data_IF_246200043368
#
_entry.id   IF_246200043368
#
_cell.length_a   1.000
_cell.length_b   1.000
_cell.length_c   1.000
_cell.angle_alpha   90.00
_cell.angle_beta   90.00
_cell.angle_gamma   90.00
#
_symmetry.space_group_name_H-M   'P 1'
#
loop_
_entity.id
_entity.type
_entity.pdbx_description
1 polymer ?
#
# COMPACT_ATOMS: atom_id res chain seq x y z
N UNK A 1 13.58 -21.29 31.19
CA UNK A 1 12.59 -19.67 31.47
C UNK A 1 13.99 -18.65 31.87
N UNK A 2 14.24 -17.77 31.56
CA UNK A 2 14.97 -17.04 31.72
C UNK A 2 14.45 -16.11 32.04
N UNK A 3 14.69 -15.27 33.13
CA UNK A 3 13.81 -14.18 33.30
C UNK A 3 15.09 -13.13 33.20
N UNK A 4 14.33 -12.17 32.02
CA UNK A 4 15.75 -11.23 31.43
C UNK A 4 15.72 -9.78 32.03
N UNK A 5 15.03 -9.59 32.73
CA UNK A 5 15.00 -7.91 33.86
C UNK A 5 16.34 -8.86 35.25
N UNK A 6 15.36 -10.40 35.50
CA UNK A 6 16.65 -10.68 36.88
C UNK A 6 17.71 -10.83 36.48
N UNK A 7 18.15 -11.25 35.22
CA UNK A 7 19.79 -11.50 34.83
C UNK A 7 20.64 -9.98 34.29
N UNK A 8 19.60 -9.29 33.73
CA UNK A 8 20.14 -7.99 33.25
C UNK A 8 20.27 -7.28 34.69
N UNK A 9 19.49 -7.10 35.66
CA UNK A 9 19.49 -6.27 37.04
C UNK A 9 20.94 -7.26 38.11
N UNK A 10 20.33 -7.99 37.56
CA UNK A 10 22.23 -9.21 38.73
C UNK A 10 23.20 -9.11 38.28
N UNK A 11 23.97 -8.77 36.81
CA UNK A 11 24.50 -8.70 35.75
C UNK A 11 25.04 -6.91 36.25
N UNK A 12 24.35 -6.23 35.85
CA UNK A 12 24.26 -4.60 36.21
C UNK A 12 24.90 -4.15 38.12
N UNK A 13 23.83 -4.70 38.78
CA UNK A 13 24.06 -5.10 40.20
C UNK A 13 25.49 -5.28 40.79
N UNK A 14 25.81 -6.52 39.53
CA UNK A 14 27.25 -7.32 39.83
C UNK A 14 28.47 -5.90 39.98
N UNK A 15 28.29 -5.26 38.77
CA UNK A 15 29.17 -4.53 38.04
C UNK A 15 28.98 -3.44 39.46
N UNK A 16 28.64 -2.35 40.04
CA UNK A 16 28.02 -1.46 40.95
C UNK A 16 28.64 -1.94 42.09
N UNK A 17 28.04 -3.22 43.08
CA UNK A 17 28.74 -3.52 44.14
C UNK A 17 28.76 -4.81 44.43
N UNK A 18 29.30 -5.57 43.17
CA UNK A 18 29.57 -7.24 43.46
C UNK A 18 28.72 -7.92 44.28
N UNK A 19 29.16 -8.89 45.24
CA UNK A 19 28.08 -9.90 45.12
C UNK A 19 26.52 -9.26 46.12
N UNK A 20 27.31 -8.15 47.23
CA UNK A 20 25.63 -7.67 47.43
C UNK A 20 25.00 -7.29 46.50
N UNK A 21 25.78 -6.62 45.09
CA UNK A 21 24.89 -5.14 44.31
C UNK A 21 23.80 -6.18 43.20
N UNK A 22 24.36 -7.48 43.09
CA UNK A 22 23.97 -8.59 42.50
C UNK A 22 22.66 -9.46 43.22
N UNK A 23 22.92 -9.88 44.24
CA UNK A 23 21.55 -9.81 44.80
C UNK A 23 20.49 -8.56 45.11
N UNK A 24 20.62 -7.53 44.87
CA UNK A 24 19.76 -6.68 45.19
C UNK A 24 19.53 -6.56 43.20
N UNK A 25 20.07 -6.25 42.55
CA UNK A 25 19.65 -6.60 41.33
C UNK A 25 18.64 -7.68 40.52
N UNK A 26 19.25 -8.65 41.38
CA UNK A 26 18.37 -9.58 40.74
C UNK A 26 17.18 -9.56 41.28
N UNK A 27 16.45 -9.32 42.49
CA UNK A 27 15.29 -9.18 43.21
C UNK A 27 14.87 -7.95 42.79
N UNK A 28 15.57 -6.92 42.08
CA UNK A 28 14.70 -5.25 41.50
C UNK A 28 14.22 -5.83 39.88
N UNK A 29 15.51 -6.98 39.59
CA UNK A 29 15.31 -7.22 37.85
C UNK A 29 13.69 -8.33 37.95
N UNK A 30 13.60 -9.27 39.09
CA UNK A 30 12.67 -10.59 39.29
C UNK A 30 11.09 -9.56 39.75
N UNK A 31 11.48 -8.80 39.99
CA UNK A 31 9.75 -7.46 40.15
C UNK A 31 9.91 -6.97 39.52
N UNK A 32 10.82 -6.77 38.41
CA UNK A 32 10.32 -6.01 37.25
C UNK A 32 9.59 -6.97 35.81
N UNK A 33 10.17 -7.84 35.78
CA UNK A 33 9.74 -9.02 35.47
C UNK A 33 8.80 -9.73 35.81
N UNK A 34 7.68 -9.85 36.96
CA UNK A 34 6.86 -9.84 37.27
C UNK A 34 5.80 -8.86 36.86
N UNK A 35 5.91 -7.42 37.04
CA UNK A 35 5.10 -6.57 36.62
C UNK A 35 5.15 -6.17 35.30
N UNK A 36 6.09 -6.99 34.66
CA UNK A 36 6.15 -6.84 33.08
C UNK A 36 5.86 -8.27 32.46
N UNK A 37 5.54 -9.36 32.86
CA UNK A 37 4.82 -10.93 33.02
C UNK A 37 6.03 -11.25 31.99
N UNK A 38 7.61 -10.91 31.59
CA UNK A 38 8.58 -11.09 30.79
C UNK A 38 9.00 -12.88 31.44
N UNK A 39 8.60 -13.42 30.26
CA UNK A 39 8.61 -14.68 30.74
C UNK A 39 10.30 -15.16 30.06
N UNK A 40 10.31 -14.25 28.94
CA UNK A 40 11.51 -15.06 27.67
C UNK A 40 12.81 -13.53 27.12
N UNK A 41 13.36 -13.88 26.87
CA UNK A 41 14.06 -13.30 26.32
C UNK A 41 13.29 -12.68 24.74
N UNK A 42 12.66 -13.75 24.17
CA UNK A 42 12.05 -13.33 23.00
C UNK A 42 11.26 -12.20 22.79
N UNK A 43 10.39 -12.76 24.39
CA UNK A 43 9.36 -11.43 24.13
C UNK A 43 10.13 -9.96 24.99
N UNK A 44 10.72 -9.83 25.89
CA UNK A 44 11.72 -8.85 25.80
C UNK A 44 12.10 -7.88 24.38
N UNK A 45 12.77 -8.72 23.46
CA UNK A 45 13.26 -8.79 22.09
C UNK A 45 11.92 -8.15 20.94
N UNK A 46 10.64 -8.70 21.51
CA UNK A 46 9.60 -8.49 20.93
C UNK A 46 8.62 -7.02 21.31
N UNK A 47 8.91 -7.00 22.56
CA UNK A 47 8.82 -5.84 23.26
C UNK A 47 9.17 -4.09 23.16
N UNK A 48 10.80 -4.64 23.32
CA UNK A 48 12.07 -3.58 23.13
C UNK A 48 12.06 -3.12 21.02
N UNK A 49 11.70 -4.33 20.40
CA UNK A 49 11.82 -4.59 19.24
C UNK A 49 10.31 -3.80 18.46
N UNK A 50 9.67 -2.58 19.29
CA UNK A 50 8.11 -2.61 18.62
C UNK A 50 8.22 -2.41 17.13
N UNK A 51 7.48 -3.55 17.02
CA UNK A 51 7.05 -3.51 15.59
C UNK A 51 5.64 -4.01 15.56
N UNK A 52 4.56 -3.26 15.21
CA UNK A 52 3.38 -4.30 14.73
C UNK A 52 3.65 -5.33 14.01
N UNK A 53 3.68 -6.59 14.13
CA UNK A 53 3.13 -7.33 13.20
C UNK A 53 2.26 -6.88 12.21
N UNK A 54 2.91 -6.91 11.03
CA UNK A 54 2.25 -6.54 9.71
C UNK A 54 1.70 -8.15 9.67
N UNK A 55 0.12 -8.10 9.64
CA UNK A 55 -0.37 -9.77 9.38
C UNK A 55 0.15 -10.32 7.78
N UNK A 56 0.82 -11.44 7.37
CA UNK A 56 1.89 -12.01 6.30
C UNK A 56 0.70 -11.10 5.23
N UNK A 57 -0.67 -11.47 5.22
CA UNK A 57 -1.91 -11.30 4.17
C UNK A 57 -1.69 -9.66 3.91
N UNK A 58 -1.17 -8.30 4.18
CA UNK A 58 -1.54 -7.48 4.83
C UNK A 58 -0.35 -6.67 3.93
N UNK A 59 0.50 -7.55 3.86
CA UNK A 59 1.70 -6.71 3.16
C UNK A 59 1.60 -5.57 1.62
N UNK A 60 1.37 -6.11 1.04
CA UNK A 60 1.16 -5.71 -0.22
C UNK A 60 0.08 -4.04 0.02
N UNK A 61 -1.15 -4.43 0.60
CA UNK A 61 -1.35 -2.91 1.07
C UNK A 61 -1.08 -2.19 1.89
N UNK A 62 -0.21 -2.47 2.72
CA UNK A 62 0.53 -1.67 3.68
C UNK A 62 1.41 -0.83 2.52
N UNK A 63 2.22 -1.74 1.52
CA UNK A 63 2.92 -1.36 0.72
C UNK A 63 2.31 -0.39 -0.05
N UNK A 64 1.29 -0.62 -0.65
CA UNK A 64 0.10 0.11 -2.09
C UNK A 64 0.01 1.21 -1.07
N UNK A 65 -0.53 1.57 0.25
CA UNK A 65 -0.69 2.40 1.27
C UNK A 65 0.21 3.22 1.37
N UNK A 66 1.43 3.56 1.81
CA UNK A 66 2.36 3.98 1.50
C UNK A 66 2.87 4.46 0.33
N UNK A 67 3.12 3.87 -0.86
CA UNK A 67 3.17 4.22 -2.24
C UNK A 67 2.06 5.67 -2.63
N UNK A 68 0.58 5.19 -2.54
CA UNK A 68 -0.24 5.91 -2.47
C UNK A 68 -0.38 7.59 -1.84
N UNK A 69 0.54 7.62 -1.06
CA UNK A 69 0.53 8.91 0.28
C UNK A 69 1.72 9.53 -0.34
N UNK A 70 2.94 8.84 -0.76
CA UNK A 70 4.23 9.58 -1.37
C UNK A 70 4.39 11.15 -1.41
N UNK A 71 3.40 10.99 -2.69
CA UNK A 71 3.32 12.59 -3.10
C UNK A 71 2.61 13.69 -2.35
N UNK A 72 1.70 13.02 -1.04
CA UNK A 72 1.61 14.26 -0.27
C UNK A 72 0.07 13.64 -0.48
N UNK A 73 -0.73 13.08 -1.42
CA UNK A 73 -1.97 12.48 -1.28
C UNK A 73 -2.92 11.72 -1.92
N UNK A 74 -3.24 10.94 -0.86
CA UNK A 74 -4.38 9.63 -1.58
C UNK A 74 -5.31 10.26 -2.72
N UNK A 75 -4.71 10.10 -4.28
CA UNK A 75 -6.16 10.32 -5.68
C UNK A 75 -7.14 9.32 -5.79
N UNK A 76 -8.07 9.36 -6.08
CA UNK A 76 -9.25 8.34 -6.57
C UNK A 76 -8.75 7.12 -7.02
N UNK A 77 -8.08 7.37 -8.02
CA UNK A 77 -7.18 6.24 -9.13
C UNK A 77 -6.37 5.25 -8.14
N UNK A 78 -5.62 5.88 -7.20
CA UNK A 78 -4.84 4.95 -6.12
C UNK A 78 -5.99 3.90 -5.18
N UNK A 79 -7.12 4.39 -5.09
CA UNK A 79 -8.15 3.79 -4.47
C UNK A 79 -8.65 2.80 -5.05
N UNK A 80 -8.91 2.92 -6.12
CA UNK A 80 -9.34 2.09 -7.04
C UNK A 80 -8.14 1.17 -7.53
N UNK A 81 -7.67 1.46 -7.73
CA UNK A 81 -5.89 0.62 -8.06
C UNK A 81 -6.42 -0.61 -7.20
N UNK A 82 -5.87 -0.22 -5.60
CA UNK A 82 -6.04 -0.79 -4.44
C UNK A 82 -7.42 -2.04 -4.67
N UNK A 83 -8.73 -1.50 -5.18
CA UNK A 83 -9.53 -1.92 -5.09
C UNK A 83 -9.52 -3.67 -6.34
N UNK A 84 -8.42 -3.05 -7.16
CA UNK A 84 -8.32 -4.21 -8.57
C UNK A 84 -7.58 -4.96 -8.22
N UNK A 85 -6.54 -4.55 -6.81
CA UNK A 85 -6.03 -5.45 -6.59
C UNK A 85 -6.32 -6.37 -5.39
N UNK A 86 -7.38 -5.99 -4.49
CA UNK A 86 -8.64 -6.33 -3.63
C UNK A 86 -9.01 -7.74 -4.81
N UNK A 87 -9.65 -7.40 -5.48
CA UNK A 87 -10.37 -8.23 -6.46
C UNK A 87 -9.61 -9.36 -7.61
N UNK A 88 -8.16 -8.88 -7.98
CA UNK A 88 -7.53 -9.36 -8.37
C UNK A 88 -7.39 -11.01 -7.26
N UNK A 89 -6.99 -10.57 -6.34
CA UNK A 89 -6.44 -11.22 -5.63
C UNK A 89 -8.06 -12.42 -4.91
N UNK A 90 -8.80 -12.18 -5.38
CA UNK A 90 -10.40 -12.90 -4.79
C UNK A 90 -10.75 -12.79 -3.24
N UNK A 91 -10.15 -11.58 -2.78
CA UNK A 91 -10.40 -11.58 -1.32
C UNK A 91 -11.95 -11.56 -1.22
N UNK A 92 -12.58 -12.05 0.17
CA UNK A 92 -13.89 -12.48 1.12
C UNK A 92 -13.60 -10.72 1.30
N UNK A 93 -15.12 -10.25 2.04
CA UNK A 93 -15.37 -9.31 2.44
C UNK A 93 -14.50 -8.97 3.88
N UNK A 94 -14.23 -10.31 4.79
CA UNK A 94 -12.98 -10.37 5.65
C UNK A 94 -11.95 -9.96 5.62
N UNK A 95 -11.53 -10.09 4.55
CA UNK A 95 -10.08 -9.70 4.06
C UNK A 95 -9.89 -8.48 3.58
N UNK A 96 -11.09 -7.94 2.86
CA UNK A 96 -11.11 -6.65 2.05
C UNK A 96 -11.31 -5.86 3.32
N UNK A 97 -11.45 -5.96 4.12
CA UNK A 97 -11.67 -5.27 5.49
C UNK A 97 -10.14 -5.10 6.35
N UNK A 98 -9.50 -6.20 6.21
CA UNK A 98 -7.87 -6.34 6.68
C UNK A 98 -6.61 -5.77 5.68
N UNK A 99 -7.42 -5.77 4.00
CA UNK A 99 -6.61 -5.02 3.04
C UNK A 99 -7.05 -3.83 3.34
N UNK A 100 -8.08 -3.31 3.87
CA UNK A 100 -8.00 -1.62 3.97
C UNK A 100 -7.64 -1.23 4.91
N UNK A 101 -7.95 -1.78 6.07
CA UNK A 101 -6.90 -1.44 7.44
C UNK A 101 -5.45 -1.35 6.80
N UNK A 102 -4.85 -2.10 6.59
CA UNK A 102 -3.32 -2.29 5.87
C UNK A 102 -2.94 -1.44 5.27
N UNK A 103 -3.96 -0.48 4.05
CA UNK A 103 -4.14 0.36 3.37
C UNK A 103 -3.70 1.65 4.40
N UNK A 104 -4.63 1.64 5.71
CA UNK A 104 -4.67 3.32 5.90
C UNK A 104 -3.60 3.10 7.11
N UNK A 105 -2.82 2.00 7.72
CA UNK A 105 -1.57 1.96 7.86
C UNK A 105 -0.59 2.01 7.56
N UNK A 106 -0.33 1.96 6.00
CA UNK A 106 0.40 1.81 5.32
C UNK A 106 1.03 3.22 4.90
N UNK A 107 -0.30 4.20 4.15
CA UNK A 107 -0.45 5.49 4.61
C UNK A 107 -0.18 6.07 5.49
N UNK A 108 -0.48 5.98 6.43
CA UNK A 108 0.08 6.82 7.60
C UNK A 108 1.61 6.41 8.29
N UNK A 109 2.52 5.85 7.44
CA UNK A 109 3.92 5.34 7.53
C UNK A 109 4.70 4.84 8.19
N UNK A 110 3.54 4.04 9.59
CA UNK A 110 3.91 4.07 11.30
C UNK A 110 5.37 2.32 11.05
N UNK A 111 5.10 1.92 9.89
CA UNK A 111 5.46 0.27 9.79
C UNK A 111 7.46 0.19 9.39
N UNK A 112 8.03 -0.42 10.19
CA UNK A 112 9.22 -0.56 9.49
C UNK A 112 9.02 -2.13 8.63
N UNK A 113 9.15 -1.69 7.25
CA UNK A 113 9.08 -2.96 5.93
C UNK A 113 10.71 -3.24 5.92
N UNK A 114 11.28 -3.07 6.03
CA UNK A 114 13.01 -3.50 5.91
C UNK A 114 12.81 -4.97 6.84
N UNK A 115 12.35 -5.33 7.30
CA UNK A 115 12.67 -6.59 7.92
C UNK A 115 11.63 -7.48 7.34
N UNK A 116 10.70 -7.17 7.33
CA UNK A 116 9.46 -8.20 6.36
C UNK A 116 9.66 -8.18 4.80
N UNK A 117 10.36 -7.64 4.13
CA UNK A 117 10.85 -7.56 2.69
C UNK A 117 12.18 -8.13 2.58
N UNK A 118 13.06 -8.12 3.55
CA UNK A 118 14.35 -8.99 4.01
C UNK A 118 14.11 -10.39 3.84
N UNK A 119 12.79 -10.81 4.69
CA UNK A 119 12.02 -12.28 4.56
C UNK A 119 11.85 -12.60 3.28
N UNK A 120 11.15 -11.96 2.31
CA UNK A 120 10.99 -12.55 1.05
C UNK A 120 12.04 -12.20 -0.12
N UNK A 121 13.41 -12.83 0.75
CA UNK A 121 14.33 -12.68 -0.15
C UNK A 121 14.38 -13.78 -1.25
N UNK A 122 13.94 -14.98 -0.33
CA UNK A 122 14.05 -16.36 -0.62
C UNK A 122 12.81 -16.87 -1.45
N UNK A 123 11.68 -15.86 -1.72
CA UNK A 123 10.36 -16.33 -2.65
C UNK A 123 10.34 -15.02 -3.57
N UNK A 124 11.19 -15.57 -4.78
CA UNK A 124 11.32 -14.84 -5.84
C UNK A 124 9.71 -14.05 -6.78
N UNK A 125 9.21 -15.28 -6.65
CA UNK A 125 7.62 -14.94 -6.96
C UNK A 125 6.63 -14.07 -6.10
N UNK A 126 6.66 -14.19 -5.35
CA UNK A 126 5.94 -13.00 -3.93
C UNK A 126 6.87 -12.14 -4.18
N UNK A 127 8.06 -11.68 -4.02
CA UNK A 127 8.90 -10.57 -4.42
C UNK A 127 8.70 -9.79 -5.59
N UNK A 128 8.26 -10.77 -6.93
CA UNK A 128 7.80 -10.02 -8.09
C UNK A 128 6.41 -9.64 -7.86
N UNK A 129 5.60 -10.54 -7.62
CA UNK A 129 3.86 -10.11 -7.55
C UNK A 129 4.07 -8.80 -6.87
N UNK A 130 4.29 -8.61 -5.85
CA UNK A 130 4.43 -7.39 -5.07
C UNK A 130 5.19 -6.03 -5.59
N UNK A 131 5.90 -5.96 -6.08
CA UNK A 131 6.57 -4.98 -7.41
C UNK A 131 5.85 -4.58 -8.29
N UNK A 132 5.53 -5.82 -8.96
CA UNK A 132 4.44 -5.65 -9.98
C UNK A 132 3.02 -4.75 -9.30
N UNK A 133 2.69 -5.42 -8.50
CA UNK A 133 1.53 -4.46 -7.77
C UNK A 133 1.83 -2.89 -7.39
N UNK A 134 3.39 -2.69 -6.95
CA UNK A 134 3.48 -1.67 -6.70
C UNK A 134 3.73 -0.91 -7.73
N UNK A 135 4.17 -1.09 -8.99
CA UNK A 135 4.13 -0.76 -10.01
C UNK A 135 2.91 -0.32 -10.85
N UNK A 136 2.01 -1.39 -10.55
CA UNK A 136 -0.03 -0.99 -10.95
C UNK A 136 -0.25 0.18 -10.24
N UNK A 137 -0.01 0.16 -9.19
CA UNK A 137 -0.41 1.70 -8.40
C UNK A 137 0.08 2.97 -8.39
N UNK A 138 1.98 2.92 -8.53
CA UNK A 138 2.74 4.00 -9.22
C UNK A 138 1.97 4.68 -10.98
N UNK A 139 1.57 3.89 -11.38
CA UNK A 139 0.99 3.92 -12.69
C UNK A 139 -0.92 4.11 -12.51
N UNK A 140 -0.96 4.20 -11.43
CA UNK A 140 -2.90 4.12 -11.51
C UNK A 140 -3.05 5.53 -11.71
N UNK A 141 -2.41 6.65 -11.94
CA UNK A 141 -2.67 8.36 -12.34
C UNK A 141 -2.48 8.31 -13.62
N UNK A 142 -1.35 7.32 -13.96
CA UNK A 142 -0.84 7.77 -15.47
C UNK A 142 0.63 8.06 -15.72
N UNK A 143 0.77 8.33 -14.34
CA UNK A 143 2.68 8.98 -14.04
C UNK A 143 3.06 7.95 -12.68
N UNK A 144 4.14 7.39 -13.25
CA UNK A 144 4.51 6.84 -11.88
C UNK A 144 6.34 8.30 -11.26
N UNK A 145 5.81 8.78 -10.45
CA UNK A 145 6.17 9.81 -9.61
C UNK A 145 7.78 9.50 -9.19
N UNK A 146 8.49 10.52 -9.50
CA UNK A 146 10.06 10.21 -8.76
C UNK A 146 9.97 9.52 -7.68
N UNK A 147 9.58 10.01 -6.41
CA UNK A 147 9.37 9.88 -5.09
C UNK A 147 8.88 8.39 -5.26
N UNK A 148 7.87 8.04 -6.12
CA UNK A 148 6.93 6.42 -6.03
C UNK A 148 8.18 4.64 -6.22
N UNK A 149 8.86 5.74 -7.75
CA UNK A 149 9.95 4.83 -8.46
C UNK A 149 10.90 4.83 -7.21
N UNK A 150 11.80 5.54 -6.53
CA UNK A 150 12.62 5.53 -5.28
C UNK A 150 12.24 4.19 -4.76
N UNK A 151 10.94 4.68 -4.09
CA UNK A 151 10.42 3.83 -3.27
C UNK A 151 10.28 2.29 -3.50
N UNK A 152 10.15 2.31 -5.09
CA UNK A 152 9.68 1.00 -5.29
C UNK A 152 11.12 0.37 -5.55
N UNK A 153 11.98 1.22 -5.96
CA UNK A 153 13.60 0.78 -6.14
C UNK A 153 14.25 0.47 -4.47
N UNK A 154 13.59 1.04 -3.68
CA UNK A 154 14.46 0.47 -2.37
C UNK A 154 13.88 -0.73 -1.81
N UNK A 155 12.40 -0.84 -2.08
CA UNK A 155 12.19 -2.27 -1.91
C UNK A 155 12.72 -3.07 -2.48
N UNK A 156 12.56 -2.99 -3.68
CA UNK A 156 13.41 -3.93 -4.68
C UNK A 156 14.84 -4.68 -4.48
N UNK A 157 15.26 -3.41 -3.92
CA UNK A 157 16.52 -4.02 -3.18
C UNK A 157 16.70 -4.67 -1.77
N UNK A 158 15.60 -4.53 -0.59
CA UNK A 158 15.39 -5.25 0.07
C UNK A 158 14.77 -6.36 -0.14
N UNK A 159 13.95 -6.92 -0.96
CA UNK A 159 13.47 -7.82 -1.90
C UNK A 159 14.43 -8.91 -2.33
N UNK A 160 16.25 -8.07 -2.50
CA UNK A 160 16.98 -8.81 -3.17
C UNK A 160 16.84 -8.54 -4.90
N UNK A 161 16.50 -8.17 -5.48
CA UNK A 161 16.15 -7.49 -6.55
C UNK A 161 17.05 -6.25 -7.34
N UNK A 162 17.96 -6.18 -8.26
CA UNK A 162 18.97 -5.15 -8.86
C UNK A 162 17.77 -4.16 -9.66
N UNK A 163 18.18 -3.17 -9.03
CA UNK A 163 17.79 -1.36 -9.73
C UNK A 163 17.45 -1.85 -11.47
N UNK A 164 17.54 -2.52 -12.13
CA UNK A 164 17.50 -2.62 -13.63
C UNK A 164 16.64 -3.78 -13.89
N UNK A 165 16.32 -4.94 -12.91
CA UNK A 165 15.17 -6.05 -12.88
C UNK A 165 13.87 -5.02 -12.62
N UNK A 166 14.09 -4.11 -11.37
CA UNK A 166 12.77 -3.90 -10.88
C UNK A 166 12.50 -2.43 -11.77
N UNK A 167 13.64 -1.89 -12.51
CA UNK A 167 12.32 -0.86 -13.55
C UNK A 167 12.39 -1.66 -14.92
N UNK A 168 13.28 -3.00 -15.17
CA UNK A 168 12.53 -3.85 -15.98
C UNK A 168 10.46 -3.85 -15.83
N UNK A 169 10.44 -4.16 -14.87
CA UNK A 169 8.67 -4.56 -14.01
C UNK A 169 8.15 -3.30 -14.31
N UNK A 170 8.39 -1.68 -14.63
CA UNK A 170 7.72 -0.73 -14.67
C UNK A 170 7.67 -0.95 -16.16
N UNK A 171 8.27 -1.00 -17.00
CA UNK A 171 7.90 -1.01 -18.52
C UNK A 171 6.57 -1.76 -18.65
N UNK A 172 6.42 -2.94 -18.48
CA UNK A 172 5.29 -3.38 -18.16
C UNK A 172 3.72 -3.29 -17.93
N UNK A 173 4.11 -2.16 -17.29
CA UNK A 173 2.71 -1.53 -16.75
C UNK A 173 2.94 0.06 -17.03
N UNK A 174 4.00 0.83 -17.83
CA UNK A 174 3.63 1.72 -18.80
C UNK A 174 2.10 1.82 -19.25
N UNK A 175 1.39 2.62 -19.32
CA UNK A 175 0.14 2.69 -20.03
C UNK A 175 0.37 2.94 -21.47
N UNK A 176 1.39 3.98 -21.80
CA UNK A 176 1.81 4.57 -23.04
C UNK A 176 2.38 3.33 -23.88
N UNK A 177 3.38 2.62 -23.13
CA UNK A 177 3.94 1.35 -23.88
C UNK A 177 2.60 -0.17 -24.37
N UNK A 178 1.92 -0.09 -24.11
CA UNK A 178 0.76 -1.43 -24.24
C UNK A 178 0.36 -1.11 -25.33
N UNK A 179 0.66 -2.40 -26.66
CA UNK A 179 0.85 -2.13 -27.74
C UNK A 179 -0.72 -1.84 -28.50
N UNK A 180 -0.26 -2.00 -30.08
CA UNK A 180 -1.79 -0.97 -30.75
C UNK A 180 -3.51 -1.78 -30.37
N UNK A 181 -3.23 -3.39 -30.47
CA UNK A 181 -4.38 -3.94 -30.62
C UNK A 181 -5.45 -3.92 -29.57
N UNK A 182 -5.25 -4.13 -28.40
CA UNK A 182 -6.08 -3.34 -27.72
C UNK A 182 -6.40 -1.83 -27.56
N UNK A 183 -5.59 -0.80 -28.06
CA UNK A 183 -5.99 0.43 -27.80
C UNK A 183 -7.63 1.01 -28.56
N UNK A 184 -7.49 0.23 -29.66
CA UNK A 184 -9.37 0.54 -30.76
C UNK A 184 -10.01 0.21 -29.79
N UNK A 185 -10.50 -0.84 -29.21
CA UNK A 185 -11.71 -0.88 -28.22
C UNK A 185 -11.30 -0.50 -26.88
N UNK A 186 -10.40 -0.05 -26.50
CA UNK A 186 -10.28 0.30 -25.40
C UNK A 186 -10.93 1.70 -25.26
N UNK A 187 -10.78 2.35 -26.25
CA UNK A 187 -10.92 3.52 -26.64
C UNK A 187 -12.27 3.76 -27.27
N UNK A 188 -12.93 2.99 -28.21
CA UNK A 188 -14.03 2.70 -28.20
C UNK A 188 -14.66 2.47 -27.13
N UNK A 189 -14.53 1.29 -26.08
CA UNK A 189 -15.35 1.61 -24.32
C UNK A 189 -15.09 2.82 -23.95
N UNK A 190 -14.07 3.31 -23.82
CA UNK A 190 -13.78 4.55 -23.07
C UNK A 190 -14.96 5.46 -23.67
N UNK A 191 -15.09 5.53 -24.87
CA UNK A 191 -16.09 6.74 -25.64
C UNK A 191 -17.63 6.57 -25.10
N UNK A 192 -17.36 5.53 -25.04
CA UNK A 192 -19.11 4.77 -24.98
C UNK A 192 -19.25 4.90 -23.24
N UNK A 193 -18.05 4.83 -22.24
CA UNK A 193 -18.33 5.68 -20.99
C UNK A 193 -18.59 6.74 -20.60
N UNK A 194 -18.30 7.63 -21.48
CA UNK A 194 -18.18 8.77 -21.36
C UNK A 194 -19.14 9.29 -22.08
N UNK A 195 -20.10 8.43 -22.76
CA UNK A 195 -21.32 9.05 -23.66
C UNK A 195 -20.92 9.79 -24.72
N UNK A 196 -19.66 9.62 -25.78
CA UNK A 196 -19.29 10.75 -26.03
C UNK A 196 -19.04 9.92 -27.79
N UNK A 197 -18.95 10.20 -28.87
CA UNK A 197 -18.87 10.32 -30.35
C UNK A 197 -17.57 10.52 -30.75
N UNK A 198 -16.96 10.09 -31.73
CA UNK A 198 -15.83 9.98 -32.41
C UNK A 198 -15.55 11.65 -32.96
N UNK A 199 -16.52 11.88 -33.26
CA UNK A 199 -16.44 13.64 -33.61
C UNK A 199 -16.54 14.40 -32.55
N UNK A 200 -16.53 14.03 -30.96
CA UNK A 200 -17.03 15.03 -30.42
C UNK A 200 -15.83 16.25 -30.04
N UNK A 201 -16.31 17.19 -30.03
CA UNK A 201 -15.73 18.57 -29.58
C UNK A 201 -14.85 18.41 -28.33
N UNK A 202 -13.34 18.48 -27.98
CA UNK A 202 -12.79 18.60 -26.97
C UNK A 202 -13.53 19.26 -25.68
N UNK A 203 -13.99 20.78 -26.00
CA UNK A 203 -14.76 21.15 -24.81
C UNK A 203 -15.52 20.49 -24.49
N UNK A 204 -16.61 19.64 -25.38
CA UNK A 204 -17.86 18.64 -25.54
C UNK A 204 -17.07 17.38 -24.33
N UNK A 205 -15.80 17.01 -24.98
CA UNK A 205 -15.51 15.75 -24.04
C UNK A 205 -15.43 16.55 -22.10
N UNK A 206 -14.25 17.66 -22.32
CA UNK A 206 -14.66 17.87 -20.93
C UNK A 206 -16.00 18.18 -20.10
N UNK A 207 -16.58 18.98 -20.70
CA UNK A 207 -18.24 18.90 -20.20
C UNK A 207 -18.79 17.64 -19.86
N UNK A 208 -18.87 16.46 -20.96
CA UNK A 208 -19.09 15.28 -20.50
C UNK A 208 -18.47 14.44 -19.04
N UNK A 209 -17.46 14.23 -19.15
CA UNK A 209 -16.49 14.20 -18.17
C UNK A 209 -16.86 14.28 -17.03
N UNK A 210 -16.36 16.11 -16.39
CA UNK A 210 -17.47 16.61 -15.70
C UNK A 210 -18.60 16.60 -14.67
N UNK A 211 -19.43 16.55 -15.38
CA UNK A 211 -20.61 15.99 -15.33
C UNK A 211 -21.14 14.81 -14.42
N UNK A 212 -20.24 13.76 -15.20
CA UNK A 212 -19.85 12.31 -14.69
C UNK A 212 -19.36 12.01 -13.36
N UNK A 213 -18.50 12.63 -13.49
CA UNK A 213 -17.93 13.11 -12.08
C UNK A 213 -18.80 13.71 -11.06
N UNK A 214 -19.28 14.77 -11.41
CA UNK A 214 -19.98 15.53 -10.46
C UNK A 214 -21.16 14.68 -10.15
N UNK A 215 -21.87 13.70 -10.65
CA UNK A 215 -22.65 12.49 -10.48
C UNK A 215 -22.40 11.92 -9.39
N UNK A 216 -21.35 11.13 -9.73
CA UNK A 216 -20.85 10.08 -9.28
C UNK A 216 -19.60 10.11 -7.96
N UNK A 217 -19.87 11.40 -7.57
CA UNK A 217 -18.39 12.16 -6.93
C UNK A 217 -18.99 11.40 -5.12
N UNK A 218 -17.69 10.26 -4.72
CA UNK A 218 -18.33 9.61 -3.39
C UNK A 218 -18.89 10.29 -2.32
N UNK A 219 -18.23 11.83 -2.05
CA UNK A 219 -18.54 12.65 -1.08
C UNK A 219 -20.03 12.87 -1.17
N UNK A 220 -20.56 13.56 -2.12
CA UNK A 220 -21.75 13.69 -2.39
C UNK A 220 -22.70 12.89 -2.33
N UNK A 221 -22.38 11.46 -2.87
CA UNK A 221 -23.12 10.12 -2.87
C UNK A 221 -23.70 10.38 -1.26
N UNK A 222 -22.18 10.20 -0.24
CA UNK A 222 -22.14 9.76 1.27
C UNK A 222 -22.56 10.71 1.63
N UNK A 223 -23.33 12.14 1.47
CA UNK A 223 -23.44 13.20 2.18
C UNK A 223 -25.17 13.48 1.73
N UNK A 224 -25.60 12.55 0.61
CA UNK A 224 -27.11 12.63 0.41
C UNK A 224 -27.66 11.19 1.14
N UNK A 225 -27.08 10.26 2.78
CA UNK A 225 -27.49 9.29 3.17
C UNK A 225 -27.57 8.28 2.84
N UNK A 226 -26.67 7.83 1.36
CA UNK A 226 -26.28 6.81 0.74
C UNK A 226 -25.90 5.44 1.62
N UNK A 227 -26.03 4.37 1.94
CA UNK A 227 -24.98 3.25 2.31
C UNK A 227 -23.89 3.01 1.95
N UNK A 228 -22.96 2.21 2.74
CA UNK A 228 -21.64 2.29 2.42
C UNK A 228 -21.33 1.37 1.10
N UNK A 229 -22.52 0.45 0.83
CA UNK A 229 -22.04 0.28 -0.92
C UNK A 229 -22.52 0.77 -1.77
N UNK A 230 -23.13 2.08 -2.16
CA UNK A 230 -23.53 2.63 -3.09
C UNK A 230 -22.42 4.03 -3.14
N UNK A 231 -21.51 4.37 -2.09
CA UNK A 231 -20.27 4.90 -1.98
C UNK A 231 -19.10 4.00 -2.56
N UNK A 232 -19.20 2.76 -2.24
CA UNK A 232 -18.69 2.25 -3.25
C UNK A 232 -18.48 2.05 -4.88
N UNK A 233 -19.67 1.51 -5.25
CA UNK A 233 -20.18 1.73 -6.06
C UNK A 233 -19.90 2.97 -6.59
N UNK A 234 -20.12 4.05 -6.35
CA UNK A 234 -20.06 5.91 -6.90
C UNK A 234 -18.13 5.78 -6.90
N UNK A 235 -17.06 5.55 -5.96
CA UNK A 235 -15.94 5.53 -5.71
C UNK A 235 -15.41 4.61 -7.19
N UNK A 236 -15.72 3.34 -7.30
CA UNK A 236 -15.83 2.98 -8.56
C UNK A 236 -15.88 3.40 -9.90
N UNK A 237 -17.12 3.88 -10.07
CA UNK A 237 -17.24 4.93 -11.15
C UNK A 237 -16.76 5.93 -11.24
N UNK A 238 -16.11 6.94 -10.60
CA UNK A 238 -15.26 8.03 -10.14
C UNK A 238 -14.02 7.34 -11.75
N UNK A 239 -13.59 6.55 -11.28
CA UNK A 239 -12.34 6.01 -10.85
C UNK A 239 -12.32 5.24 -12.58
N UNK A 240 -13.14 4.81 -13.27
CA UNK A 240 -14.02 4.20 -14.69
C UNK A 240 -13.79 5.52 -15.37
N UNK A 241 -14.27 6.53 -14.73
CA UNK A 241 -14.41 7.74 -15.55
C UNK A 241 -13.04 8.42 -15.82
N UNK A 242 -12.17 8.48 -14.58
CA UNK A 242 -10.78 8.99 -14.80
C UNK A 242 -10.09 8.11 -15.47
N UNK A 243 -10.02 6.98 -15.66
CA UNK A 243 -9.29 5.96 -16.71
C UNK A 243 -9.90 6.38 -18.30
N UNK A 244 -11.58 6.41 -18.44
CA UNK A 244 -11.64 6.62 -20.04
C UNK A 244 -11.74 7.79 -20.56
N UNK A 245 -11.63 8.88 -19.82
CA UNK A 245 -10.70 10.19 -19.80
C UNK A 245 -9.74 10.30 -20.24
N UNK A 246 -8.72 9.44 -19.34
CA UNK A 246 -7.33 9.66 -19.73
C UNK A 246 -7.05 8.94 -21.06
N UNK A 247 -7.55 7.82 -21.55
CA UNK A 247 -7.72 7.15 -23.10
C UNK A 247 -8.15 7.84 -23.85
N UNK A 248 -9.11 8.51 -23.74
CA UNK A 248 -9.51 10.17 -25.18
C UNK A 248 -8.74 10.38 -24.93
N UNK A 249 -8.14 11.29 -23.88
CA UNK A 249 -7.08 12.87 -24.24
C UNK A 249 -6.34 12.05 -24.82
N UNK A 250 -5.02 10.80 -24.19
CA UNK A 250 -3.99 10.34 -24.38
C UNK A 250 -4.49 10.35 -26.32
N UNK A 251 -5.22 9.64 -27.27
CA UNK A 251 -5.70 9.50 -28.77
C UNK A 251 -5.84 10.82 -29.07
N UNK A 252 -6.60 11.40 -28.52
CA UNK A 252 -7.42 12.80 -29.20
C UNK A 252 -5.80 13.99 -29.39
N UNK A 253 -4.84 14.26 -27.80
CA UNK A 253 -3.87 15.06 -28.05
C UNK A 253 -4.42 16.55 -27.67
N UNK A 254 -5.86 16.91 -26.76
CA UNK A 254 -5.82 17.59 -25.90
C UNK A 254 -5.61 18.22 -25.13
N UNK A 255 -4.87 19.30 -24.42
CA UNK A 255 -4.23 19.43 -23.04
C UNK A 255 -6.07 20.10 -22.02
#
# INVERSE_FOLDING_TARGET
>A
MLWPGTLIGAGVGYAIASIPGAMLGALLGQALDRRLKLQSWAHLRERLGGRATIPEDGLLFVLLGRLAKSDGRVLASHIHQARTEMRRLNLNDTDQLRAITAFKRGRDGADGLRSYLRGLQGQPDIAEDLLRACWRMAWADGKASRVERELIGVWGMWLGWTGPQVEALAADHDPMKRSPVSSSDDYRSAMTLLGIKPDTDPLNIKRAYRRLLSRHHPDKIAGSGANPQQVRVATEKTSELHNAYRVVKARRGFN
#
